data_IF_794142443677
#
_entry.id   IF_794142443677
#
_cell.length_a   1.000
_cell.length_b   1.000
_cell.length_c   1.000
_cell.angle_alpha   90.00
_cell.angle_beta   90.00
_cell.angle_gamma   90.00
#
_symmetry.space_group_name_H-M   'P 1'
#
loop_
_entity.id
_entity.type
_entity.pdbx_description
1 polymer ?
#
# COMPACT_ATOMS: atom_id res chain seq x y z
N UNK A 1 56.60 -10.90 13.89
CA UNK A 1 56.34 -9.90 13.60
C UNK A 1 55.06 -9.46 12.89
N UNK A 2 54.49 -8.84 14.14
CA UNK A 2 53.76 -7.51 13.76
C UNK A 2 52.32 -7.50 12.76
N UNK A 3 51.20 -7.75 13.99
CA UNK A 3 50.05 -6.60 14.06
C UNK A 3 49.20 -6.53 12.57
N UNK A 4 47.92 -7.38 13.57
CA UNK A 4 47.01 -6.77 14.06
C UNK A 4 46.67 -5.40 13.02
N UNK A 5 45.52 -5.86 12.30
CA UNK A 5 44.05 -4.50 12.25
C UNK A 5 43.27 -4.77 11.46
N UNK A 6 41.92 -5.10 11.82
CA UNK A 6 40.78 -4.42 11.61
C UNK A 6 40.36 -4.47 10.05
N UNK A 7 40.05 -5.18 9.48
CA UNK A 7 38.83 -5.39 8.92
C UNK A 7 37.81 -6.47 9.31
N UNK A 8 37.40 -6.52 10.10
CA UNK A 8 35.79 -6.62 10.98
C UNK A 8 35.07 -5.78 10.22
N UNK A 9 34.96 -5.69 8.71
CA UNK A 9 33.80 -5.28 8.17
C UNK A 9 32.76 -5.75 8.77
N UNK A 10 32.15 -5.29 10.01
CA UNK A 10 30.77 -5.40 10.31
C UNK A 10 29.81 -5.14 9.46
N UNK A 11 29.16 -6.68 9.30
CA UNK A 11 28.12 -6.79 8.78
C UNK A 11 27.18 -6.77 9.45
N UNK A 12 26.68 -4.70 9.04
CA UNK A 12 25.44 -4.19 9.36
C UNK A 12 24.08 -4.67 8.62
N UNK A 13 24.16 -6.11 8.77
CA UNK A 13 22.64 -6.08 8.07
C UNK A 13 21.70 -5.53 9.20
N UNK A 14 21.89 -3.95 8.66
CA UNK A 14 19.90 -3.29 9.02
C UNK A 14 18.99 -3.94 8.80
N UNK A 15 19.25 -5.18 9.63
CA UNK A 15 16.91 -5.52 9.84
C UNK A 15 16.34 -4.60 10.37
N UNK A 16 15.90 -3.79 9.00
CA UNK A 16 14.61 -2.60 9.71
C UNK A 16 13.95 -4.17 9.21
N UNK A 17 13.03 -4.63 9.70
CA UNK A 17 12.03 -5.42 10.25
C UNK A 17 11.04 -4.40 10.66
N UNK A 18 10.16 -3.71 9.57
CA UNK A 18 8.67 -2.75 10.29
C UNK A 18 8.05 -3.63 10.98
N UNK A 19 8.40 -3.52 12.10
CA UNK A 19 7.50 -4.27 13.05
C UNK A 19 6.21 -3.97 13.39
N UNK A 20 5.53 -3.61 13.33
CA UNK A 20 4.04 -2.93 13.14
C UNK A 20 3.41 -3.77 12.08
N UNK A 21 3.85 -4.14 10.66
CA UNK A 21 3.08 -4.70 9.66
C UNK A 21 3.06 -5.76 9.99
N UNK A 22 1.78 -6.20 9.88
CA UNK A 22 0.81 -7.62 9.97
C UNK A 22 0.76 -8.21 8.47
N UNK A 23 1.08 -7.18 7.34
CA UNK A 23 0.17 -7.51 6.67
C UNK A 23 1.04 -6.85 5.16
N UNK A 24 1.82 -7.05 4.29
CA UNK A 24 2.06 -5.63 2.83
C UNK A 24 2.40 -6.56 1.97
N UNK A 25 2.07 -6.19 0.98
CA UNK A 25 1.73 -6.79 -0.45
C UNK A 25 1.63 -5.95 -1.84
N UNK A 26 1.76 -6.30 -2.76
CA UNK A 26 1.66 -5.11 -3.81
C UNK A 26 1.43 -6.29 -4.74
N UNK A 27 0.71 -6.04 -5.98
CA UNK A 27 0.26 -6.84 -7.38
C UNK A 27 1.35 -5.44 -8.20
N UNK A 28 2.21 -6.18 -9.08
CA UNK A 28 2.12 -5.30 -10.22
C UNK A 28 1.22 -5.55 -11.14
N UNK A 29 1.36 -4.19 -11.66
CA UNK A 29 0.30 -3.70 -13.01
C UNK A 29 1.01 -3.83 -14.59
N UNK A 30 0.57 -5.10 -15.11
CA UNK A 30 1.28 -5.21 -16.21
C UNK A 30 1.59 -3.82 -17.24
N UNK A 31 3.12 -4.00 -18.09
CA UNK A 31 2.68 -2.66 -18.94
C UNK A 31 2.70 -1.26 -18.28
N UNK A 32 2.63 -1.70 -17.13
CA UNK A 32 1.46 -0.11 -16.20
C UNK A 32 -0.09 0.64 -16.70
N UNK A 33 -0.39 -0.25 -17.32
CA UNK A 33 -2.09 -0.25 -17.75
C UNK A 33 -2.95 -1.17 -16.89
N UNK A 34 -3.15 -0.21 -15.95
CA UNK A 34 -4.50 -0.62 -14.69
C UNK A 34 -5.49 -0.58 -15.63
N UNK A 35 -5.75 -2.07 -15.75
CA UNK A 35 -7.59 -2.07 -16.75
C UNK A 35 -8.68 -2.45 -15.44
N UNK A 36 -9.73 -1.66 -15.90
CA UNK A 36 -10.90 -1.98 -14.76
C UNK A 36 -11.09 -3.25 -14.26
N UNK A 37 -11.46 -4.12 -15.29
CA UNK A 37 -11.13 -5.56 -14.79
C UNK A 37 -10.54 -6.18 -13.94
N UNK A 38 -8.56 -5.75 -14.00
CA UNK A 38 -7.83 -5.84 -12.74
C UNK A 38 -8.26 -5.66 -11.94
N UNK A 39 -8.86 -6.25 -10.73
CA UNK A 39 -8.97 -6.11 -9.25
C UNK A 39 -8.15 -6.52 -8.41
N UNK A 40 -6.90 -6.02 -8.18
CA UNK A 40 -5.64 -6.61 -6.87
C UNK A 40 -6.40 -7.32 -5.72
N UNK A 41 -5.98 -7.93 -5.20
CA UNK A 41 -7.17 -8.68 -4.06
C UNK A 41 -5.89 -9.21 -3.33
N UNK A 42 -6.22 -8.74 -2.02
CA UNK A 42 -5.34 -8.94 -0.86
C UNK A 42 -6.05 -9.85 0.27
N UNK A 43 -5.57 -10.71 0.61
CA UNK A 43 -5.63 -11.79 1.77
C UNK A 43 -4.90 -11.63 3.02
N UNK A 44 -5.62 -11.36 3.82
CA UNK A 44 -4.44 -11.04 5.11
C UNK A 44 -5.28 -11.80 6.78
N UNK A 45 -4.33 -12.13 7.48
CA UNK A 45 -5.25 -12.77 8.48
C UNK A 45 -5.12 -11.71 10.01
N UNK A 46 -5.95 -11.10 11.01
CA UNK A 46 -5.86 -10.86 11.72
C UNK A 46 -5.81 -11.64 13.17
N UNK A 47 -4.97 -11.67 13.89
CA UNK A 47 -4.78 -12.60 14.80
C UNK A 47 -5.77 -12.21 16.04
N UNK A 48 -5.51 -10.87 16.69
CA UNK A 48 -6.08 -9.90 17.46
C UNK A 48 -6.91 -8.98 16.96
N UNK A 49 -8.30 -9.12 17.31
CA UNK A 49 -9.13 -8.30 16.99
C UNK A 49 -9.31 -7.31 18.08
N UNK A 50 -8.79 -7.31 19.22
CA UNK A 50 -8.92 -6.58 20.74
C UNK A 50 -8.41 -5.28 20.23
N UNK A 51 -7.37 -5.12 19.69
CA UNK A 51 -6.46 -3.90 19.33
C UNK A 51 -6.77 -3.44 17.67
N UNK A 52 -6.53 -1.97 17.60
CA UNK A 52 -6.84 -1.10 16.36
C UNK A 52 -5.79 -1.63 15.59
N UNK A 53 -6.15 -1.25 14.34
CA UNK A 53 -5.24 -1.54 12.97
C UNK A 53 -5.08 -0.35 11.65
N UNK A 54 -4.49 0.02 11.57
CA UNK A 54 -4.13 1.32 10.52
C UNK A 54 -3.91 0.52 9.07
N UNK A 55 -5.06 0.57 8.19
CA UNK A 55 -5.06 0.13 6.48
C UNK A 55 -4.23 1.73 5.86
N UNK A 56 -3.37 0.80 5.04
CA UNK A 56 -2.82 2.00 3.92
C UNK A 56 -3.09 1.13 2.47
N UNK A 57 -3.29 1.80 1.50
CA UNK A 57 -2.62 2.43 -0.01
C UNK A 57 -1.34 1.97 -0.03
N UNK A 58 -0.61 1.47 -0.73
CA UNK A 58 0.53 1.58 -0.91
C UNK A 58 0.30 1.54 -3.20
N UNK A 59 0.56 2.90 -3.52
CA UNK A 59 0.98 2.90 -4.96
C UNK A 59 2.31 3.30 -5.81
N UNK A 60 2.42 2.74 -6.85
CA UNK A 60 3.65 3.18 -7.56
C UNK A 60 2.93 3.59 -9.17
N UNK A 61 3.18 4.92 -9.25
CA UNK A 61 2.83 5.39 -10.68
C UNK A 61 4.37 5.83 -10.72
N UNK A 62 4.29 6.29 -12.50
CA UNK A 62 5.34 7.12 -13.09
C UNK A 62 5.28 8.46 -13.67
N UNK A 63 5.93 9.39 -12.89
CA UNK A 63 6.09 10.88 -13.45
C UNK A 63 5.22 10.74 -14.75
N UNK A 64 4.76 10.28 -15.98
CA UNK A 64 4.13 10.25 -17.19
C UNK A 64 2.40 9.89 -16.54
N UNK A 65 2.16 9.89 -14.93
CA UNK A 65 0.56 9.40 -14.82
C UNK A 65 0.03 10.73 -15.07
N UNK A 66 -1.00 10.68 -15.83
CA UNK A 66 -1.55 11.85 -16.77
C UNK A 66 -2.28 12.82 -16.04
N UNK A 67 -2.51 12.40 -14.40
CA UNK A 67 -3.40 13.02 -13.59
C UNK A 67 -3.10 13.36 -12.07
N UNK A 68 -3.45 14.76 -11.64
CA UNK A 68 -3.23 14.86 -9.97
C UNK A 68 -3.46 13.57 -9.02
N UNK A 69 -4.82 13.25 -9.76
CA UNK A 69 -5.47 12.11 -8.08
C UNK A 69 -5.90 11.07 -9.46
N UNK A 70 -6.19 10.27 -8.11
CA UNK A 70 -6.76 8.64 -8.61
C UNK A 70 -8.14 8.05 -7.86
N UNK A 71 -8.96 8.37 -8.25
CA UNK A 71 -10.47 7.47 -7.69
C UNK A 71 -9.94 5.78 -7.62
N UNK A 72 -10.50 5.43 -6.64
CA UNK A 72 -10.46 3.92 -7.08
C UNK A 72 -11.53 3.40 -5.53
N UNK A 73 -12.30 2.08 -5.88
CA UNK A 73 -12.41 1.62 -4.95
C UNK A 73 -12.36 0.79 -4.07
N UNK A 74 -12.40 0.44 -2.78
CA UNK A 74 -12.13 -0.48 -2.17
C UNK A 74 -13.49 -1.72 -1.45
N UNK A 75 -13.11 -3.01 -1.52
CA UNK A 75 -13.82 -4.00 -1.04
C UNK A 75 -13.43 -4.60 0.45
N UNK A 76 -13.74 -4.18 1.28
CA UNK A 76 -13.50 -5.26 2.66
C UNK A 76 -14.20 -6.44 2.84
N UNK A 77 -13.71 -7.83 2.94
CA UNK A 77 -14.84 -9.02 3.25
C UNK A 77 -14.03 -10.06 3.73
N UNK A 78 -14.90 -10.63 5.01
CA UNK A 78 -14.84 -11.75 5.68
C UNK A 78 -14.34 -12.90 5.12
N UNK A 79 -14.09 -13.59 6.36
CA UNK A 79 -13.54 -14.97 5.98
C UNK A 79 -14.74 -15.53 5.02
N UNK A 80 -15.79 -15.40 5.45
CA UNK A 80 -17.09 -16.15 4.28
C UNK A 80 -17.40 -15.29 2.85
N UNK A 81 -16.45 -14.49 2.50
CA UNK A 81 -16.50 -13.34 1.39
C UNK A 81 -18.04 -12.62 1.37
N UNK A 82 -18.56 -12.51 2.96
CA UNK A 82 -19.65 -11.28 2.85
C UNK A 82 -18.64 -9.78 3.07
N UNK A 83 -19.05 -9.14 2.28
CA UNK A 83 -19.11 -7.82 2.23
C UNK A 83 -19.03 -6.81 3.42
N UNK A 84 -18.26 -6.44 3.87
CA UNK A 84 -18.25 -5.49 5.14
C UNK A 84 -18.18 -4.26 5.13
N UNK A 85 -17.80 -3.53 4.15
CA UNK A 85 -17.39 -2.36 3.63
C UNK A 85 -17.06 -2.19 2.19
N UNK A 86 -17.77 -1.49 1.50
CA UNK A 86 -17.55 -0.83 0.23
C UNK A 86 -17.34 0.89 0.51
N UNK A 87 -16.14 1.50 -0.33
CA UNK A 87 -15.47 3.01 -0.39
C UNK A 87 -14.91 3.34 -1.51
N UNK A 88 -15.60 4.43 -2.49
CA UNK A 88 -14.99 5.04 -3.58
C UNK A 88 -13.48 6.15 -2.38
N UNK A 89 -12.71 6.09 -2.68
CA UNK A 89 -11.91 7.03 -2.31
C UNK A 89 -10.88 7.58 -3.32
N UNK A 90 -10.13 9.38 -3.01
CA UNK A 90 -9.55 9.58 -3.94
C UNK A 90 -8.38 9.93 -3.38
N UNK A 91 -7.22 9.48 -4.16
CA UNK A 91 -5.74 9.43 -3.78
C UNK A 91 -5.47 10.55 -4.55
N UNK A 92 -4.43 11.66 -3.96
CA UNK A 92 -3.97 12.76 -4.36
C UNK A 92 -2.79 12.36 -4.62
N UNK A 93 -1.92 12.02 -5.33
CA UNK A 93 -0.54 11.51 -5.93
C UNK A 93 0.23 12.85 -6.57
N UNK A 94 -0.44 13.91 -6.83
CA UNK A 94 0.12 14.91 -7.25
C UNK A 94 -0.07 16.36 -6.46
N UNK A 95 0.43 17.36 -6.52
CA UNK A 95 0.26 18.71 -5.84
C UNK A 95 -1.01 19.19 -7.67
N UNK A 96 -1.90 19.77 -7.42
CA UNK A 96 -2.81 20.21 -8.80
C UNK A 96 -2.39 21.36 -9.45
N UNK A 97 -1.63 22.15 -8.91
CA UNK A 97 -0.98 23.70 -9.67
C UNK A 97 0.39 23.42 -9.86
N UNK A 98 1.21 22.61 -9.41
CA UNK A 98 1.84 22.46 -10.10
C UNK A 98 3.12 21.22 -10.51
N UNK A 99 1.92 20.10 -10.35
CA UNK A 99 2.17 18.53 -11.03
C UNK A 99 3.27 18.51 -10.22
N UNK A 100 3.46 18.69 -8.91
CA UNK A 100 5.12 18.20 -8.14
C UNK A 100 4.63 16.64 -7.89
N UNK A 101 5.15 15.51 -7.68
CA UNK A 101 4.76 14.44 -7.17
C UNK A 101 4.50 14.37 -5.30
N UNK A 102 3.66 13.94 -4.93
CA UNK A 102 3.25 13.78 -3.36
C UNK A 102 3.71 12.24 -3.30
N UNK A 103 4.93 12.01 -2.98
CA UNK A 103 5.87 10.78 -2.79
C UNK A 103 7.47 10.86 -2.76
N UNK A 104 7.76 9.71 -2.83
CA UNK A 104 9.23 9.36 -2.19
C UNK A 104 9.40 8.62 -3.60
N UNK A 105 10.22 9.31 -4.54
CA UNK A 105 10.65 8.73 -5.73
C UNK A 105 12.15 8.93 -6.34
N UNK A 106 12.66 7.74 -7.06
CA UNK A 106 13.93 8.32 -7.66
C UNK A 106 13.44 7.95 -9.15
N UNK A 107 13.81 8.59 -9.80
CA UNK A 107 14.11 8.69 -11.24
C UNK A 107 12.54 9.11 -11.79
N UNK A 108 11.80 8.16 -12.58
CA UNK A 108 10.61 8.57 -12.95
C UNK A 108 9.29 7.63 -12.33
N UNK A 109 10.20 7.07 -10.93
CA UNK A 109 9.13 6.61 -10.35
C UNK A 109 8.81 6.94 -9.17
N UNK A 110 7.10 7.23 -8.49
CA UNK A 110 6.73 7.74 -7.10
C UNK A 110 6.33 6.62 -6.53
N UNK A 111 6.35 6.26 -5.43
CA UNK A 111 5.81 5.60 -4.34
C UNK A 111 5.10 6.69 -3.08
N UNK A 112 3.80 5.59 -3.41
CA UNK A 112 2.99 6.68 -2.42
C UNK A 112 2.33 5.64 -1.20
N UNK A 113 1.82 6.09 0.16
CA UNK A 113 1.41 5.08 1.32
C UNK A 113 -0.06 6.08 1.68
N UNK A 114 -0.65 5.80 1.57
CA UNK A 114 -2.20 6.46 1.32
C UNK A 114 -2.72 5.68 2.42
N UNK A 115 -3.27 6.59 3.77
CA UNK A 115 -4.12 5.92 5.05
C UNK A 115 -5.20 5.68 4.77
N UNK A 116 -5.65 4.67 4.55
CA UNK A 116 -7.32 4.21 4.26
C UNK A 116 -8.04 3.68 5.12
N UNK A 117 -7.70 3.21 6.37
CA UNK A 117 -8.68 2.92 7.53
C UNK A 117 -7.35 3.59 8.94
N UNK A 118 -7.95 4.46 9.68
CA UNK A 118 -7.42 4.95 10.87
C UNK A 118 -8.03 3.84 11.92
N UNK A 119 -7.22 3.57 12.79
CA UNK A 119 -7.66 2.89 14.12
C UNK A 119 -8.93 1.82 13.91
N UNK A 120 -9.01 1.17 12.73
CA UNK A 120 -9.89 0.11 12.56
C UNK A 120 -9.76 -0.95 13.42
N UNK A 121 -11.05 -1.49 14.20
CA UNK A 121 -11.07 -3.05 14.72
C UNK A 121 -11.95 -3.30 13.81
N UNK A 122 -11.31 -5.11 13.53
CA UNK A 122 -11.54 -5.74 13.06
C UNK A 122 -13.27 -6.70 13.72
N UNK A 123 -13.75 -6.28 13.31
CA UNK A 123 -15.24 -7.22 14.48
C UNK A 123 -14.69 -8.55 15.22
N UNK A 124 -14.05 -9.39 14.08
CA UNK A 124 -13.75 -10.56 14.91
C UNK A 124 -12.03 -11.07 14.10
N UNK A 125 -11.44 -12.14 14.96
CA UNK A 125 -10.32 -12.80 14.82
C UNK A 125 -10.55 -13.83 13.48
N UNK A 126 -9.63 -13.66 12.09
CA UNK A 126 -9.80 -14.31 10.68
C UNK A 126 -9.19 -13.72 9.97
N UNK A 127 -9.62 -14.82 8.26
CA UNK A 127 -9.28 -13.61 7.18
C UNK A 127 -10.09 -12.73 6.64
N UNK A 128 -9.50 -11.89 6.22
CA UNK A 128 -9.70 -10.96 5.14
C UNK A 128 -9.56 -10.39 4.26
N UNK A 129 -10.21 -9.96 3.32
CA UNK A 129 -9.60 -9.92 1.96
C UNK A 129 -10.49 -8.73 1.04
N UNK A 130 -8.94 -7.65 1.20
CA UNK A 130 -9.18 -6.23 0.23
C UNK A 130 -9.03 -6.40 -0.88
N UNK A 131 -10.33 -6.25 -1.69
CA UNK A 131 -10.44 -5.83 -2.97
C UNK A 131 -10.13 -4.44 -3.47
N UNK A 132 -9.14 -3.73 -4.53
CA UNK A 132 -8.99 -2.89 -4.73
C UNK A 132 -9.22 -2.77 -6.77
N UNK A 133 -10.03 -1.81 -7.12
CA UNK A 133 -10.55 -1.44 -8.51
C UNK A 133 -10.01 0.04 -8.81
N UNK A 134 -9.43 0.44 -10.00
CA UNK A 134 -9.71 1.62 -10.10
C UNK A 134 -11.04 1.81 -10.42
N UNK A 135 -11.08 3.32 -10.59
CA UNK A 135 -12.59 3.71 -10.67
C UNK A 135 -12.48 5.33 -12.19
N UNK A 136 -11.20 5.21 -12.50
CA UNK A 136 -11.22 6.51 -13.72
C UNK A 136 -12.06 6.05 -14.85
N UNK A 137 -12.45 7.19 -15.48
CA UNK A 137 -12.94 6.74 -17.10
C UNK A 137 -11.87 6.06 -18.11
N UNK A 138 -10.93 6.49 -17.81
CA UNK A 138 -9.79 5.66 -18.88
C UNK A 138 -9.45 4.26 -18.18
N UNK A 139 -9.62 3.15 -19.51
CA UNK A 139 -9.33 1.88 -19.39
C UNK A 139 -8.51 1.39 -20.94
N UNK A 140 -7.17 1.02 -20.63
CA UNK A 140 -6.62 0.87 -19.15
C UNK A 140 -6.26 2.36 -18.67
N UNK A 141 -5.98 2.75 -17.44
CA UNK A 141 -5.32 3.63 -16.79
C UNK A 141 -3.95 3.52 -16.60
N UNK A 142 -3.32 4.45 -17.43
CA UNK A 142 -2.27 4.13 -17.93
C UNK A 142 -0.68 4.36 -16.22
N UNK A 143 0.31 4.46 -17.04
CA UNK A 143 1.26 4.92 -16.02
C UNK A 143 1.35 4.10 -14.48
N UNK A 144 0.11 3.67 -14.13
CA UNK A 144 0.49 2.70 -13.14
C UNK A 144 1.20 1.86 -12.83
N UNK A 145 2.50 1.56 -12.21
CA UNK A 145 3.09 0.45 -11.91
C UNK A 145 2.94 -0.59 -11.03
N UNK A 146 2.60 -0.51 -9.78
CA UNK A 146 1.89 -1.38 -8.82
C UNK A 146 0.69 -1.20 -7.59
N UNK A 147 0.09 -1.96 -7.12
CA UNK A 147 -1.03 -1.08 -6.41
C UNK A 147 -0.96 -2.40 -5.29
N UNK A 148 -1.14 -1.84 -3.81
CA UNK A 148 -0.82 -2.64 -2.64
C UNK A 148 -1.59 -2.45 -1.75
N UNK A 149 -1.34 -2.86 -0.25
CA UNK A 149 -1.57 -2.79 0.83
C UNK A 149 -0.92 -2.99 1.85
N UNK A 150 -0.64 -2.37 2.99
CA UNK A 150 -0.14 -2.50 4.39
C UNK A 150 -1.26 -2.64 5.62
N UNK A 151 -1.24 -3.49 6.34
CA UNK A 151 -1.90 -3.09 7.66
C UNK A 151 -0.99 -3.65 8.65
N UNK A 152 -1.25 -2.61 9.66
CA UNK A 152 -0.44 -2.17 11.09
C UNK A 152 -1.33 -2.20 11.83
N UNK A 153 -0.80 -2.77 13.08
CA UNK A 153 -1.17 -2.52 14.33
C UNK A 153 -1.47 -1.09 14.87
N UNK A 154 -2.06 -0.47 15.32
CA UNK A 154 -2.60 1.03 15.73
C UNK A 154 -1.64 0.83 16.93
N UNK A 155 -0.46 1.05 16.88
CA UNK A 155 0.50 1.59 18.46
C UNK A 155 0.02 2.56 18.85
N UNK A 156 -0.66 3.51 19.59
CA UNK A 156 -0.53 4.29 20.15
C UNK A 156 0.91 5.01 20.81
N UNK A 157 1.77 5.74 19.92
CA UNK A 157 2.72 6.44 20.15
C UNK A 157 2.19 7.37 21.15
N UNK A 158 2.37 7.21 22.27
CA UNK A 158 2.20 7.95 23.30
C UNK A 158 3.50 8.99 23.78
#
# INVERSE_FOLDING_TARGET
MKQLSLLMVTLLLVLSCDTNAVYKEYTDIDDGKWYIKNAPTFTFEIKDASIPYNIYYNLRNSLSYGYYNLYLTRYLRDADGKEIESRLDELILMDPKTGRPNGDGLGDLFDHKFLMKRDYRFPKPGKYTMQIKQYMRQDPLLNIQSVGITVEKAISTN
#
